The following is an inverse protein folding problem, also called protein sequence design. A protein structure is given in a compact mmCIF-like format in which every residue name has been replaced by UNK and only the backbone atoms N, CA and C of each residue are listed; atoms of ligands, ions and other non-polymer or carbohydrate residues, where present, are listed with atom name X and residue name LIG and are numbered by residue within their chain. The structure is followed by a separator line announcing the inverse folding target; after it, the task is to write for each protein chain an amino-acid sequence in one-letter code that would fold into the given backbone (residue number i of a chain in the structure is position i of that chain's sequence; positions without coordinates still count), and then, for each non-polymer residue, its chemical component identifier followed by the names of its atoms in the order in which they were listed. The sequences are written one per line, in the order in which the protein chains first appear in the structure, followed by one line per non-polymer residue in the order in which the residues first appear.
data_IF_669386809776
#
_entry.id   IF_669386809776
#
_cell.length_a   1.000
_cell.length_b   1.000
_cell.length_c   1.000
_cell.angle_alpha   90.00
_cell.angle_beta   90.00
_cell.angle_gamma   90.00
#
_symmetry.space_group_name_H-M   'P 1'
#
loop_
_entity.id
_entity.type
_entity.pdbx_description
1 polymer ?
#
# COMPACT_ATOMS: atom_id res chain seq x y z
N UNK A 1 15.50 -11.67 1.59
CA UNK A 1 15.00 -12.34 0.70
C UNK A 1 13.65 -11.87 1.20
N UNK A 2 12.63 -11.46 -0.18
CA UNK A 2 11.69 -10.63 -0.57
C UNK A 2 10.89 -12.39 -0.51
N UNK A 3 10.12 -12.96 0.34
CA UNK A 3 9.41 -13.96 0.07
C UNK A 3 7.97 -13.37 -0.30
N UNK A 4 7.82 -14.72 -1.37
CA UNK A 4 6.14 -14.43 -1.92
C UNK A 4 4.88 -15.01 -0.79
N UNK A 5 4.51 -14.05 -0.84
CA UNK A 5 3.16 -14.43 0.39
C UNK A 5 2.08 -15.35 -0.51
N UNK A 6 2.06 -16.33 0.22
CA UNK A 6 1.38 -17.14 -0.18
C UNK A 6 -0.25 -16.41 0.15
N UNK A 7 -1.15 -16.53 -1.12
CA UNK A 7 -2.49 -16.42 -1.10
C UNK A 7 -3.37 -17.62 -0.73
N UNK A 8 -3.93 -16.94 -0.27
CA UNK A 8 -5.78 -18.06 -0.07
C UNK A 8 -6.42 -18.01 -1.48
N UNK A 9 -7.33 -19.15 -1.65
CA UNK A 9 -7.95 -19.44 -2.87
C UNK A 9 -9.31 -17.80 -3.41
N UNK A 10 -9.41 -17.84 -1.74
CA UNK A 10 -10.71 -16.51 -1.24
C UNK A 10 -9.52 -15.09 -2.07
N UNK A 11 -8.39 -15.06 -1.68
CA UNK A 11 -7.62 -13.46 -1.18
C UNK A 11 -7.42 -13.26 -2.84
N UNK A 12 -6.68 -14.61 -3.61
CA UNK A 12 -6.86 -14.54 -4.76
C UNK A 12 -7.18 -14.10 -5.62
N UNK A 13 -8.82 -14.94 -5.60
CA UNK A 13 -9.66 -14.34 -6.37
C UNK A 13 -10.25 -12.78 -6.45
N UNK A 14 -9.88 -12.21 -5.01
CA UNK A 14 -10.08 -11.07 -4.57
C UNK A 14 -9.28 -10.04 -5.67
N UNK A 15 -7.64 -10.49 -5.73
CA UNK A 15 -6.89 -9.88 -5.76
C UNK A 15 -7.01 -9.59 -7.31
N UNK A 16 -7.38 -10.72 -7.97
CA UNK A 16 -7.65 -10.89 -9.64
C UNK A 16 -8.76 -9.72 -9.98
N UNK A 17 -9.94 -9.41 -9.22
CA UNK A 17 -10.61 -8.85 -9.86
C UNK A 17 -10.21 -7.40 -9.66
N UNK A 18 -9.82 -6.78 -8.47
CA UNK A 18 -9.05 -5.80 -8.38
C UNK A 18 -7.84 -5.79 -9.20
N UNK A 19 -7.44 -6.87 -10.16
CA UNK A 19 -6.34 -6.19 -11.19
C UNK A 19 -6.93 -6.40 -12.96
N UNK A 20 -7.90 -6.68 -12.63
CA UNK A 20 -9.12 -6.43 -13.66
C UNK A 20 -9.57 -4.86 -13.87
N UNK A 21 -10.09 -4.76 -12.47
CA UNK A 21 -10.41 -3.39 -13.00
C UNK A 21 -9.83 -2.23 -12.92
N UNK A 22 -8.85 -2.35 -12.19
CA UNK A 22 -7.52 -1.57 -12.80
C UNK A 22 -6.44 -1.76 -14.08
N UNK A 23 -7.21 -2.91 -14.84
CA UNK A 23 -6.19 -3.25 -16.15
C UNK A 23 -4.90 -3.24 -15.93
N UNK A 24 -4.08 -4.04 -14.93
CA UNK A 24 -3.08 -4.39 -14.36
C UNK A 24 -2.92 -6.13 -14.57
N UNK A 25 -1.69 -6.64 -14.69
CA UNK A 25 -1.29 -7.69 -14.19
C UNK A 25 -1.37 -7.94 -12.50
N UNK A 26 -1.71 -9.17 -11.92
CA UNK A 26 -1.80 -9.32 -10.40
C UNK A 26 -1.12 -9.14 -9.18
N UNK A 27 0.34 -9.23 -9.56
CA UNK A 27 1.44 -8.51 -9.19
C UNK A 27 1.43 -6.65 -9.06
N UNK A 28 1.18 -6.01 -9.55
CA UNK A 28 0.96 -4.49 -9.97
C UNK A 28 0.38 -4.31 -8.63
N UNK A 29 -1.20 -5.17 -9.43
CA UNK A 29 -2.18 -4.90 -8.32
C UNK A 29 -2.06 -4.89 -6.83
N UNK A 30 -1.53 -5.89 -6.56
CA UNK A 30 -0.88 -6.44 -4.86
C UNK A 30 0.31 -4.98 -4.83
N UNK A 31 1.15 -4.60 -5.48
CA UNK A 31 1.95 -3.46 -4.95
C UNK A 31 0.98 -2.36 -4.43
N UNK A 32 -0.05 -2.36 -5.62
CA UNK A 32 -0.66 -0.85 -5.52
C UNK A 32 -1.65 -1.17 -4.24
N UNK A 33 -2.14 -2.51 -3.76
CA UNK A 33 -2.77 -2.54 -2.37
C UNK A 33 -2.73 -2.35 -1.82
N UNK A 34 -0.74 -2.96 -1.40
CA UNK A 34 0.02 -2.26 -0.52
C UNK A 34 0.33 -0.63 -0.23
N UNK A 35 0.88 -0.16 -1.27
CA UNK A 35 0.96 1.47 -1.25
C UNK A 35 -0.35 1.78 -0.96
N UNK A 36 -1.56 1.30 -0.99
CA UNK A 36 -2.56 1.80 -0.51
C UNK A 36 -3.45 1.63 1.15
N UNK A 37 -2.84 0.66 1.54
CA UNK A 37 -2.88 0.11 2.66
C UNK A 37 -2.10 1.13 3.33
N UNK A 38 -0.75 1.01 3.29
CA UNK A 38 0.31 1.93 3.76
C UNK A 38 -0.29 3.74 3.80
N UNK A 39 -0.77 4.06 3.19
CA UNK A 39 -1.83 5.37 3.06
C UNK A 39 -2.63 5.72 4.22
N UNK A 40 -3.34 4.63 4.74
CA UNK A 40 -4.85 4.27 4.96
C UNK A 40 -4.94 3.86 6.49
N UNK A 41 -3.59 2.66 6.93
CA UNK A 41 -3.82 2.32 8.23
C UNK A 41 -2.47 3.30 9.05
N UNK A 42 -2.97 3.32 10.56
CA UNK A 42 -2.17 3.83 11.71
C UNK A 42 -0.91 3.95 11.24
N UNK A 43 0.42 4.78 11.10
CA UNK A 43 1.73 4.68 10.61
C UNK A 43 2.02 4.44 12.06
N UNK A 44 1.93 5.22 13.49
CA UNK A 44 1.78 4.48 14.80
C UNK A 44 2.12 3.89 15.26
N UNK A 45 0.51 3.18 15.27
CA UNK A 45 0.51 1.57 15.48
C UNK A 45 1.07 0.34 14.77
N UNK A 46 1.63 0.58 13.65
CA UNK A 46 2.42 -0.39 12.72
C UNK A 46 3.91 -0.25 13.47
N UNK A 47 3.98 1.01 13.34
CA UNK A 47 5.69 1.58 13.33
C UNK A 47 6.45 0.82 14.77
N UNK A 48 4.99 1.16 16.28
CA UNK A 48 5.28 0.64 17.65
C UNK A 48 5.63 -1.13 17.33
N UNK A 49 4.47 -1.83 16.23
CA UNK A 49 4.80 -2.98 16.72
C UNK A 49 5.57 -3.56 15.08
N UNK A 50 6.71 -2.92 15.01
CA UNK A 50 8.21 -3.47 14.06
C UNK A 50 8.66 -3.98 14.80
N UNK A 51 9.09 -4.99 14.28
CA UNK A 51 10.49 -5.58 14.77
C UNK A 51 11.80 -6.39 14.19
N UNK A 52 11.27 -5.57 12.96
CA UNK A 52 13.06 -5.23 12.06
C UNK A 52 12.95 -3.73 12.17
N UNK A 53 14.22 -3.34 12.83
CA UNK A 53 14.51 -1.59 12.28
C UNK A 53 15.55 -1.63 11.18
N UNK A 54 16.12 -2.03 11.12
CA UNK A 54 17.36 -2.06 9.74
C UNK A 54 17.08 -1.34 8.97
N UNK A 55 15.72 -1.21 8.32
CA UNK A 55 14.90 -0.21 7.67
C UNK A 55 14.18 0.50 7.74
N UNK A 56 13.88 1.19 8.70
CA UNK A 56 12.68 2.07 9.20
C UNK A 56 13.70 3.07 8.70
N UNK A 57 14.64 3.60 8.13
CA UNK A 57 15.03 4.67 7.26
C UNK A 57 14.18 4.94 5.79
N UNK A 58 13.85 4.08 5.82
CA UNK A 58 13.00 3.85 4.32
C UNK A 58 11.52 3.65 4.20
N UNK A 59 11.49 3.60 5.36
CA UNK A 59 9.76 2.48 5.58
C UNK A 59 8.99 3.93 5.48
N UNK A 60 7.20 3.80 5.00
CA UNK A 60 6.52 4.62 4.55
C UNK A 60 5.73 4.84 5.88
N UNK A 61 6.03 3.71 7.49
CA UNK A 61 5.67 4.21 8.23
C UNK A 61 6.01 5.04 9.83
N UNK A 62 7.50 5.60 9.44
CA UNK A 62 8.25 5.66 9.89
C UNK A 62 8.05 7.44 10.11
N UNK A 63 7.43 8.35 11.18
CA UNK A 63 7.15 9.23 11.90
C UNK A 63 8.28 10.42 11.65
N UNK A 64 9.67 9.71 12.22
CA UNK A 64 10.67 10.71 12.20
C UNK A 64 10.94 11.26 10.39
N UNK A 65 10.43 11.04 9.75
CA UNK A 65 10.65 11.71 8.74
C UNK A 65 9.74 12.73 8.23
N UNK A 66 8.60 12.53 8.92
CA UNK A 66 7.02 13.55 8.68
C UNK A 66 7.74 14.99 8.96
N UNK A 67 8.49 15.28 9.98
CA UNK A 67 8.94 16.71 10.73
C UNK A 67 9.63 17.62 9.37
N UNK A 68 9.07 17.76 8.19
CA UNK A 68 9.12 19.08 7.25
C UNK A 68 9.04 19.04 6.00
N UNK A 69 8.59 17.96 5.40
CA UNK A 69 8.38 17.29 3.50
C UNK A 69 6.40 17.45 3.56
N UNK A 70 6.75 18.23 2.21
CA UNK A 70 5.04 18.67 1.60
C UNK A 70 5.03 17.62 0.97
N UNK A 71 4.16 16.43 1.60
CA UNK A 71 3.46 15.52 0.82
C UNK A 71 2.31 15.83 -0.25
N UNK A 72 2.34 17.05 -0.54
CA UNK A 72 1.47 17.52 -1.35
C UNK A 72 1.43 17.27 -2.61
N UNK A 73 1.01 16.07 -3.12
CA UNK A 73 0.44 15.06 -4.14
C UNK A 73 0.13 14.44 -4.32
N UNK A 74 -0.56 13.83 -3.23
CA UNK A 74 -1.21 12.77 -3.24
C UNK A 74 -3.28 13.07 -3.39
N UNK A 75 -3.52 14.43 -3.17
CA UNK A 75 -4.95 14.32 -2.70
C UNK A 75 -5.69 14.04 -4.35
N UNK A 76 -4.37 14.08 -5.70
CA UNK A 76 -4.86 13.99 -6.93
C UNK A 76 -4.89 12.68 -7.54
N UNK A 77 -4.60 11.27 -6.39
CA UNK A 77 -4.14 10.09 -6.78
C UNK A 77 -5.56 9.66 -5.85
N UNK A 78 -5.94 9.78 -4.82
CA UNK A 78 -7.35 9.13 -4.46
C UNK A 78 -8.23 9.48 -5.29
N UNK A 79 -8.59 10.52 -5.85
CA UNK A 79 -9.39 11.01 -7.05
C UNK A 79 -9.24 9.65 -8.18
N UNK A 80 -7.94 9.31 -8.31
CA UNK A 80 -7.69 8.23 -9.45
C UNK A 80 -7.97 7.10 -8.86
N UNK A 81 -7.42 6.20 -8.25
CA UNK A 81 -7.96 5.30 -7.48
C UNK A 81 -9.30 4.96 -7.21
N UNK A 82 -10.16 6.00 -6.38
CA UNK A 82 -11.32 6.20 -6.52
C UNK A 82 -12.17 6.36 -7.20
N UNK A 83 -12.16 7.54 -8.41
CA UNK A 83 -12.42 7.10 -9.60
C UNK A 83 -12.57 6.01 -10.65
N UNK A 84 -11.08 5.47 -10.77
CA UNK A 84 -11.62 4.05 -11.50
C UNK A 84 -12.22 2.35 -11.05
N UNK A 85 -12.61 2.85 -9.28
CA UNK A 85 -13.20 1.59 -8.49
C UNK A 85 -14.66 2.29 -8.60
N UNK A 86 -15.06 3.58 -8.47
CA UNK A 86 -16.53 3.85 -8.67
C UNK A 86 -17.51 4.16 -10.18
N UNK A 87 -16.64 4.13 -11.12
CA UNK A 87 -17.40 3.88 -12.35
C UNK A 87 -18.81 3.08 -12.86
#
# INVERSE_FOLDING_TARGET
MAYTPELSNDQSRTLRRIAWALNMPMTKAMNAVFEYAGNIIDKKRVCAACKDNSKCNTCAFNQKRWSGSPHDHQKNKELCLLSLIKK
#
